data_IF_300015508331
#
_entry.id   IF_300015508331
#
_cell.length_a   1.000
_cell.length_b   1.000
_cell.length_c   1.000
_cell.angle_alpha   90.00
_cell.angle_beta   90.00
_cell.angle_gamma   90.00
#
_symmetry.space_group_name_H-M   'P 1'
#
loop_
_entity.id
_entity.type
_entity.pdbx_description
1 polymer ?
#
# COMPACT_ATOMS: atom_id res chain seq x y z
N UNK A 1 -13.70 4.99 11.87
CA UNK A 1 -13.00 5.06 10.46
C UNK A 1 -13.52 4.02 9.78
N UNK A 2 -14.41 4.06 8.93
CA UNK A 2 -14.62 2.97 7.93
C UNK A 2 -13.51 2.16 7.04
N UNK A 3 -13.58 0.50 7.29
CA UNK A 3 -12.14 -0.23 6.94
C UNK A 3 -12.87 -1.10 5.85
N UNK A 4 -11.72 -1.80 4.76
CA UNK A 4 -12.80 -2.71 3.90
C UNK A 4 -12.30 -4.14 5.12
N UNK A 5 -13.51 -4.75 5.93
CA UNK A 5 -13.77 -6.02 6.31
C UNK A 5 -13.92 -7.00 5.49
N UNK A 6 -14.51 -6.89 4.17
CA UNK A 6 -14.56 -7.96 3.20
C UNK A 6 -13.68 -9.43 3.26
N UNK A 7 -14.23 -10.09 3.39
CA UNK A 7 -12.90 -11.57 2.82
C UNK A 7 -11.86 -10.81 1.65
N UNK A 8 -10.97 -10.87 1.65
CA UNK A 8 -9.58 -11.27 1.10
C UNK A 8 -9.27 -11.61 -0.10
N UNK A 9 -9.26 -13.10 0.39
CA UNK A 9 -9.33 -13.58 -1.42
C UNK A 9 -10.41 -13.37 -1.87
N UNK A 10 -11.54 -13.61 -1.50
CA UNK A 10 -12.89 -13.17 -2.42
C UNK A 10 -12.53 -12.16 -3.45
N UNK A 11 -11.87 -10.66 -2.70
CA UNK A 11 -11.66 -9.80 -3.01
C UNK A 11 -10.57 -10.00 -4.06
N UNK A 12 -9.29 -10.48 -4.21
CA UNK A 12 -8.09 -10.63 -4.63
C UNK A 12 -8.90 -11.88 -5.98
N UNK A 13 -9.39 -13.30 -6.42
CA UNK A 13 -10.30 -13.79 -7.18
C UNK A 13 -11.10 -12.47 -7.99
N UNK A 14 -11.75 -11.98 -7.32
CA UNK A 14 -12.56 -11.49 -8.03
C UNK A 14 -12.21 -10.25 -8.80
N UNK A 15 -10.66 -9.49 -8.62
CA UNK A 15 -9.68 -8.49 -9.24
C UNK A 15 -8.95 -9.70 -10.20
N UNK A 16 -8.61 -10.94 -10.20
CA UNK A 16 -7.59 -11.65 -10.79
C UNK A 16 -6.33 -11.49 -10.77
N UNK A 17 -6.11 -10.97 -9.32
CA UNK A 17 -5.07 -10.14 -9.25
C UNK A 17 -4.39 -10.46 -7.47
N UNK A 18 -3.25 -11.04 -6.90
CA UNK A 18 -2.79 -11.11 -5.96
C UNK A 18 -2.66 -9.73 -5.21
N UNK A 19 -3.50 -8.79 -4.96
CA UNK A 19 -3.34 -7.56 -4.14
C UNK A 19 -2.84 -7.55 -2.70
N UNK A 20 -3.26 -9.31 -1.96
CA UNK A 20 -3.01 -8.68 -0.76
C UNK A 20 -1.73 -9.50 -0.45
N UNK A 21 -0.45 -10.09 -1.92
CA UNK A 21 1.11 -10.43 -0.88
C UNK A 21 0.41 -12.17 -0.66
N UNK A 22 -0.59 -12.42 -0.28
CA UNK A 22 0.03 -14.26 0.67
C UNK A 22 -0.75 -14.75 -1.27
N UNK A 23 0.56 -15.77 -0.69
CA UNK A 23 0.50 -16.96 -1.94
C UNK A 23 -0.81 -17.77 -1.81
N UNK A 24 -1.57 -17.82 -0.74
CA UNK A 24 -2.84 -18.91 -0.85
C UNK A 24 -3.99 -17.59 -1.55
N UNK A 25 -3.80 -16.87 -1.82
CA UNK A 25 -4.89 -15.79 -2.27
C UNK A 25 -5.74 -16.17 -3.56
N UNK A 26 -4.91 -16.88 -4.60
CA UNK A 26 -5.03 -17.29 -5.73
C UNK A 26 -5.39 -19.05 -5.69
N UNK A 27 -5.02 -19.78 -4.68
CA UNK A 27 -4.99 -21.26 -4.80
C UNK A 27 -6.22 -21.31 -5.36
N UNK A 28 -7.95 -20.87 -5.05
CA UNK A 28 -9.25 -21.10 -5.48
C UNK A 28 -9.52 -20.80 -6.95
N UNK A 29 -8.46 -20.00 -7.73
CA UNK A 29 -8.98 -19.09 -8.78
C UNK A 29 -9.24 -19.79 -9.87
N UNK A 30 -10.18 -19.76 -10.43
CA UNK A 30 -10.93 -20.95 -11.50
C UNK A 30 -11.86 -20.11 -12.62
N UNK A 31 -12.28 -20.51 -13.87
CA UNK A 31 -12.61 -20.19 -14.66
C UNK A 31 -14.19 -19.46 -14.38
N UNK A 32 -14.17 -17.52 -15.02
CA UNK A 32 -15.54 -17.10 -14.84
C UNK A 32 -15.68 -16.51 -13.82
N UNK A 33 -14.82 -16.53 -12.59
CA UNK A 33 -14.87 -16.14 -10.97
C UNK A 33 -14.31 -14.56 -10.96
N UNK A 34 -13.49 -14.25 -12.26
CA UNK A 34 -12.56 -12.74 -12.08
C UNK A 34 -13.49 -11.98 -13.10
N UNK A 35 -13.28 -10.84 -12.81
CA UNK A 35 -14.30 -9.77 -14.10
C UNK A 35 -13.08 -9.70 -15.22
N UNK A 36 -12.02 -9.66 -15.13
CA UNK A 36 -11.12 -10.39 -16.54
C UNK A 36 -11.67 -10.69 -17.17
N UNK A 37 -12.05 -12.48 -16.41
CA UNK A 37 -12.64 -13.30 -17.77
C UNK A 37 -13.74 -13.07 -19.14
N UNK A 38 -14.34 -11.97 -18.28
CA UNK A 38 -15.40 -11.14 -19.15
C UNK A 38 -15.10 -10.10 -20.37
N UNK A 39 -15.56 -10.12 -21.36
CA UNK A 39 -15.24 -9.23 -22.50
C UNK A 39 -15.78 -8.04 -21.54
N UNK A 40 -14.87 -6.95 -21.43
CA UNK A 40 -14.50 -5.23 -20.43
C UNK A 40 -14.45 -4.53 -21.61
N UNK A 41 -15.67 -3.58 -21.27
CA UNK A 41 -15.30 -2.14 -22.34
C UNK A 41 -14.29 -1.73 -21.73
N UNK A 42 -13.62 -0.29 -22.58
CA UNK A 42 -12.67 0.32 -21.91
C UNK A 42 -13.48 1.00 -21.03
N UNK A 43 -14.25 1.18 -20.60
CA UNK A 43 -14.75 1.83 -18.87
C UNK A 43 -14.26 0.64 -18.12
N UNK A 44 -15.04 -0.57 -18.92
CA UNK A 44 -14.65 -1.95 -17.39
C UNK A 44 -13.30 -2.02 -16.76
N UNK A 45 -12.11 -2.09 -18.39
CA UNK A 45 -10.63 -1.95 -17.96
C UNK A 45 -10.28 -1.03 -16.61
N UNK A 46 -10.77 0.30 -17.28
CA UNK A 46 -10.58 1.36 -16.10
C UNK A 46 -10.90 0.97 -15.16
N UNK A 47 -11.92 0.93 -14.63
CA UNK A 47 -12.48 0.72 -13.32
C UNK A 47 -12.06 -0.67 -12.77
N UNK A 48 -11.11 -1.40 -13.85
CA UNK A 48 -10.60 -2.56 -13.32
C UNK A 48 -9.46 -2.34 -12.49
N UNK A 49 -8.78 -1.45 -13.23
CA UNK A 49 -7.31 -1.48 -12.71
C UNK A 49 -7.27 -0.37 -11.71
N UNK A 50 -8.46 0.88 -11.61
CA UNK A 50 -8.66 1.26 -10.10
C UNK A 50 -8.83 1.07 -8.87
N UNK A 51 -9.80 -0.25 -9.34
CA UNK A 51 -10.39 -1.02 -8.34
C UNK A 51 -8.70 -2.12 -7.62
N UNK A 52 -7.97 -2.26 -8.30
CA UNK A 52 -6.89 -2.84 -8.52
C UNK A 52 -5.73 -1.90 -7.85
N UNK A 53 -5.29 -1.33 -7.85
CA UNK A 53 -4.54 0.07 -7.62
C UNK A 53 -5.49 0.18 -5.72
N UNK A 54 -6.77 0.39 -5.73
CA UNK A 54 -7.30 0.72 -4.46
C UNK A 54 -6.94 -0.24 -3.66
N UNK A 55 -7.15 -1.64 -4.26
CA UNK A 55 -7.16 -2.51 -3.64
C UNK A 55 -6.04 -2.94 -2.47
N UNK A 56 -4.48 -3.19 -3.50
CA UNK A 56 -3.11 -2.72 -3.32
C UNK A 56 -3.04 -2.15 -1.86
N UNK A 57 -3.18 -0.53 -1.81
CA UNK A 57 -2.98 0.28 -0.82
C UNK A 57 -4.43 0.10 0.34
N UNK A 58 -5.15 -0.52 0.21
CA UNK A 58 -6.74 -0.46 1.38
C UNK A 58 -7.30 0.50 1.57
N UNK A 59 -7.54 1.29 0.55
CA UNK A 59 -8.14 3.04 0.57
C UNK A 59 -9.47 2.59 0.04
N UNK A 60 -10.23 3.66 0.25
CA UNK A 60 -11.93 3.72 0.26
C UNK A 60 -11.80 5.07 -0.90
N UNK A 61 -12.49 4.39 -1.75
CA UNK A 61 -13.22 5.13 -2.85
C UNK A 61 -13.40 6.91 -2.67
N UNK A 62 -13.72 7.23 -1.87
CA UNK A 62 -13.87 8.78 -1.63
C UNK A 62 -12.17 9.49 -1.57
N UNK A 63 -11.51 8.62 -0.39
CA UNK A 63 -9.77 9.30 -0.07
C UNK A 63 -9.38 8.96 -1.57
N UNK A 64 -9.22 8.08 -2.40
CA UNK A 64 -8.71 7.39 -3.45
C UNK A 64 -9.07 8.74 -4.17
N UNK A 65 -9.86 8.39 -4.72
CA UNK A 65 -10.17 10.26 -5.75
C UNK A 65 -9.81 11.52 -5.50
N UNK A 66 -9.37 11.62 -4.36
CA UNK A 66 -9.02 12.96 -3.40
C UNK A 66 -7.55 12.62 -3.70
N UNK A 67 -7.02 11.38 -3.63
CA UNK A 67 -5.42 11.42 -4.00
C UNK A 67 -5.34 11.29 -5.47
N UNK A 68 -5.96 10.64 -6.67
CA UNK A 68 -6.16 10.82 -7.91
C UNK A 68 -6.13 12.25 -8.34
N UNK A 69 -7.37 13.31 -7.87
CA UNK A 69 -7.76 14.52 -7.85
C UNK A 69 -6.30 15.66 -7.86
N UNK A 70 -5.60 15.08 -6.47
CA UNK A 70 -4.47 15.89 -6.23
C UNK A 70 -2.88 15.98 -6.98
N UNK A 71 -3.06 14.48 -7.60
CA UNK A 71 -2.00 14.15 -8.65
C UNK A 71 -2.48 14.27 -10.10
N UNK A 72 -3.65 14.83 -10.62
CA UNK A 72 -3.60 14.96 -11.66
C UNK A 72 -3.69 16.72 -11.95
N UNK A 73 -3.55 17.20 -10.79
CA UNK A 73 -3.47 18.87 -10.79
C UNK A 73 -1.75 18.91 -10.23
N UNK A 74 -0.90 17.85 -10.60
CA UNK A 74 0.39 17.63 -9.84
C UNK A 74 1.11 18.17 -11.46
N UNK A 75 1.84 18.47 -11.16
CA UNK A 75 3.58 19.17 -12.34
C UNK A 75 3.74 17.81 -12.88
N UNK A 76 3.96 16.66 -12.10
CA UNK A 76 4.75 15.40 -11.97
C UNK A 76 3.62 14.48 -13.20
N UNK A 77 4.37 13.68 -13.80
CA UNK A 77 2.78 12.85 -14.46
C UNK A 77 1.99 12.03 -13.55
N UNK A 78 0.59 12.10 -13.85
CA UNK A 78 -0.31 12.00 -12.96
C UNK A 78 -0.37 10.85 -12.41
N UNK A 79 0.32 9.24 -13.34
CA UNK A 79 0.66 8.35 -12.64
C UNK A 79 0.95 7.97 -11.79
N UNK A 80 2.38 8.21 -11.85
CA UNK A 80 3.77 8.60 -10.76
C UNK A 80 2.93 9.26 -10.00
N UNK A 81 2.83 10.36 -10.17
CA UNK A 81 2.05 11.53 -8.76
C UNK A 81 1.05 10.49 -7.87
N UNK A 82 0.09 9.70 -8.53
CA UNK A 82 -0.71 9.55 -7.64
C UNK A 82 -0.29 8.27 -6.85
N UNK A 83 0.56 7.10 -7.84
CA UNK A 83 1.12 5.78 -6.90
C UNK A 83 2.50 6.49 -5.96
N UNK A 84 3.08 7.37 -5.94
CA UNK A 84 4.29 8.04 -5.47
C UNK A 84 3.38 8.87 -3.89
N UNK A 85 1.86 8.98 -4.01
CA UNK A 85 1.25 9.81 -2.76
C UNK A 85 0.92 8.25 -1.72
N UNK A 86 0.57 7.40 -2.93
CA UNK A 86 -0.36 6.02 -2.29
C UNK A 86 0.99 5.48 -1.56
N UNK A 87 2.38 5.72 -2.34
CA UNK A 87 3.48 4.49 -2.06
C UNK A 87 3.88 5.22 -0.47
N UNK A 88 3.55 6.80 0.07
CA UNK A 88 4.68 7.55 0.67
C UNK A 88 3.68 7.30 2.03
N UNK A 89 2.69 6.75 1.92
CA UNK A 89 1.61 6.38 3.49
C UNK A 89 2.20 5.81 4.31
N UNK A 90 2.05 6.39 5.45
CA UNK A 90 2.51 5.75 6.66
C UNK A 90 2.33 4.09 7.06
N UNK A 91 0.73 3.90 6.73
CA UNK A 91 0.43 2.25 6.41
C UNK A 91 1.47 1.34 5.60
N UNK A 92 1.53 2.29 4.79
CA UNK A 92 2.34 1.72 3.76
C UNK A 92 4.23 1.60 3.78
N UNK A 93 4.40 2.75 4.42
CA UNK A 93 5.88 2.47 4.60
C UNK A 93 6.45 1.42 5.98
N UNK A 94 5.39 1.13 6.77
CA UNK A 94 5.42 0.60 7.46
C UNK A 94 5.56 -0.77 7.42
N UNK A 95 4.46 -1.04 6.17
CA UNK A 95 4.54 -2.25 5.68
C UNK A 95 5.67 -2.43 4.93
N UNK A 96 6.48 -1.64 3.93
CA UNK A 96 7.63 -1.77 3.04
C UNK A 96 8.64 -1.93 4.10
N UNK A 97 8.75 -1.60 5.33
CA UNK A 97 9.86 -1.40 6.37
C UNK A 97 10.01 -3.06 6.84
N UNK A 98 8.77 -3.61 6.93
CA UNK A 98 8.57 -5.31 7.10
C UNK A 98 8.25 -5.29 8.36
N UNK A 99 7.43 -4.04 8.99
CA UNK A 99 7.20 -4.22 10.49
C UNK A 99 6.00 -4.83 10.27
N UNK A 100 4.87 -5.34 9.62
CA UNK A 100 4.06 -5.91 9.10
C UNK A 100 3.70 -6.91 8.36
N UNK A 101 3.17 -8.16 8.41
CA UNK A 101 3.28 -9.07 7.10
C UNK A 101 2.43 -8.72 5.86
N UNK A 102 1.22 -7.95 6.58
CA UNK A 102 0.42 -7.35 5.44
C UNK A 102 0.09 -5.79 5.76
N UNK A 103 -0.70 -5.00 4.86
CA UNK A 103 -0.91 -3.46 5.13
C UNK A 103 -2.34 -3.25 6.14
N UNK A 104 -2.50 -4.31 6.32
CA UNK A 104 -3.85 -4.34 7.13
C UNK A 104 -3.14 -4.58 8.35
N UNK A 105 -2.71 -5.12 8.81
CA UNK A 105 -1.73 -5.40 9.97
C UNK A 105 -0.97 -3.98 10.57
N UNK A 106 -0.17 -3.49 9.03
CA UNK A 106 0.32 -2.49 9.44
C UNK A 106 -0.56 -1.09 9.51
N UNK A 107 -1.55 -0.95 8.78
CA UNK A 107 -2.84 -0.02 9.12
C UNK A 107 -3.33 -0.17 11.10
N UNK A 108 -3.08 -1.63 11.47
CA UNK A 108 -3.67 -1.71 13.14
C UNK A 108 -2.69 -1.12 13.44
N UNK A 109 -1.00 -1.63 13.68
CA UNK A 109 -0.14 -0.97 14.09
C UNK A 109 -0.26 0.49 14.69
N UNK A 110 -0.58 1.11 13.55
CA UNK A 110 -0.16 2.37 13.27
C UNK A 110 -1.33 2.94 14.25
N UNK A 111 -2.71 2.26 14.00
CA UNK A 111 -3.88 3.44 14.53
C UNK A 111 -3.59 2.78 16.18
N UNK A 112 -3.37 1.53 16.67
CA UNK A 112 -2.81 1.60 18.25
C UNK A 112 -1.81 2.40 18.49
N UNK A 113 -1.18 2.40 17.75
CA UNK A 113 0.20 3.73 18.06
C UNK A 113 1.34 2.90 18.14
N UNK A 114 1.65 2.00 18.03
CA UNK A 114 2.90 1.33 17.58
C UNK A 114 3.95 1.76 16.99
N UNK A 115 3.81 2.66 15.85
CA UNK A 115 4.82 3.39 15.00
C UNK A 115 4.60 4.79 15.76
N UNK A 116 6.40 5.19 15.41
CA UNK A 116 6.84 6.48 16.07
C UNK A 116 7.37 6.96 14.76
N UNK A 117 7.14 8.54 14.80
CA UNK A 117 7.51 9.43 13.47
C UNK A 117 8.62 10.21 13.79
N UNK A 118 9.74 10.30 13.31
CA UNK A 118 10.97 11.05 14.47
C UNK A 118 10.92 11.22 16.07
N UNK A 119 10.29 9.90 16.15
CA UNK A 119 10.27 10.12 18.13
C UNK A 119 8.72 10.17 18.42
N UNK A 120 8.11 10.78 17.22
CA UNK A 120 6.74 11.25 18.20
C UNK A 120 5.70 10.74 17.82
N UNK A 121 4.61 9.99 18.59
CA UNK A 121 3.52 8.53 18.40
C UNK A 121 2.73 9.51 17.01
N UNK A 122 2.50 8.61 16.24
CA UNK A 122 1.66 8.66 14.61
C UNK A 122 0.46 7.72 14.63
N UNK A 123 -0.49 7.99 15.01
CA UNK A 123 -1.50 6.96 14.99
C UNK A 123 -2.82 7.19 13.29
N UNK A 124 -2.27 8.10 12.42
CA UNK A 124 -2.99 8.09 11.16
C UNK A 124 -2.23 7.51 10.37
N UNK A 125 -3.12 6.16 9.38
CA UNK A 125 -1.92 5.44 8.77
C UNK A 125 -2.30 6.29 7.15
N UNK A 126 -3.15 7.46 6.98
CA UNK A 126 -2.76 8.22 5.58
C UNK A 126 -1.77 9.40 6.23
N UNK A 127 -1.12 9.17 6.79
CA UNK A 127 -0.35 10.20 7.41
C UNK A 127 1.03 10.32 6.16
N UNK A 128 1.35 11.13 5.83
CA UNK A 128 2.23 11.24 4.72
C UNK A 128 3.75 11.66 5.02
N UNK A 129 4.44 10.43 4.75
CA UNK A 129 5.92 10.26 5.31
C UNK A 129 6.92 11.03 4.08
N UNK A 130 7.52 12.18 4.38
CA UNK A 130 8.22 13.07 3.81
C UNK A 130 9.58 12.34 3.83
N UNK A 131 10.96 12.73 2.56
CA UNK A 131 12.04 12.24 2.61
C UNK A 131 12.69 13.00 3.83
N UNK A 132 13.27 12.18 4.36
CA UNK A 132 14.34 12.27 5.86
C UNK A 132 13.77 11.71 7.09
N UNK A 133 12.57 11.44 6.68
CA UNK A 133 11.69 11.11 7.95
C UNK A 133 12.12 9.41 8.13
N UNK A 134 12.09 9.24 10.20
CA UNK A 134 12.17 8.53 10.35
C UNK A 134 11.05 7.51 10.50
N UNK A 135 10.99 6.41 10.60
CA UNK A 135 9.55 5.71 11.04
C UNK A 135 10.35 4.57 12.01
N UNK A 136 10.22 4.52 13.53
CA UNK A 136 10.44 3.50 14.08
C UNK A 136 9.15 2.98 15.07
N UNK A 137 9.69 1.77 15.65
CA UNK A 137 8.63 1.10 16.29
C UNK A 137 8.61 1.51 17.69
N UNK A 138 7.78 1.74 18.78
CA UNK A 138 7.71 2.21 20.24
C UNK A 138 8.40 0.85 21.30
N UNK A 139 9.72 1.63 22.29
CA UNK A 139 10.01 0.69 22.73
C UNK A 139 9.07 -0.34 23.27
N UNK A 140 7.96 -0.46 23.92
CA UNK A 140 7.01 -1.24 24.69
C UNK A 140 6.60 -2.22 23.13
N UNK A 141 6.32 -1.47 22.42
CA UNK A 141 6.03 -2.63 21.32
C UNK A 141 6.80 -3.61 20.58
N UNK A 142 8.65 -2.97 21.09
CA UNK A 142 9.49 -3.85 20.78
C UNK A 142 9.49 -4.84 21.52
N UNK A 143 8.68 -5.49 22.65
CA UNK A 143 8.90 -6.56 23.32
C UNK A 143 8.16 -7.57 22.93
N UNK A 144 7.01 -7.35 21.71
CA UNK A 144 6.12 -7.94 20.82
C UNK A 144 6.77 -8.83 19.83
N UNK A 145 7.32 -10.16 20.11
CA UNK A 145 7.90 -10.90 19.71
C UNK A 145 7.33 -11.49 18.17
N UNK A 146 6.33 -11.14 17.83
CA UNK A 146 5.75 -10.77 16.61
C UNK A 146 6.13 -9.59 15.71
N UNK A 147 6.11 -8.50 16.36
CA UNK A 147 6.63 -7.57 15.41
C UNK A 147 7.94 -7.49 15.34
N UNK A 148 9.09 -8.14 15.97
CA UNK A 148 10.16 -8.27 16.03
C UNK A 148 10.58 -9.58 14.70
N UNK A 149 9.96 -10.94 14.81
CA UNK A 149 9.78 -11.39 13.78
C UNK A 149 9.52 -11.05 12.36
N UNK A 150 8.47 -10.38 12.34
CA UNK A 150 8.11 -9.58 10.88
C UNK A 150 9.02 -9.43 10.52
N UNK A 151 9.68 -8.09 11.12
CA UNK A 151 10.78 -7.00 10.98
C UNK A 151 12.21 -7.60 10.23
N UNK A 152 12.40 -8.90 11.10
CA UNK A 152 13.71 -9.90 11.19
C UNK A 152 13.52 -10.99 9.70
N UNK A 153 12.26 -10.91 9.90
CA UNK A 153 12.26 -12.18 8.25
C UNK A 153 11.66 -11.84 7.22
N UNK A 154 11.84 -10.32 7.46
CA UNK A 154 11.05 -9.63 5.55
C UNK A 154 12.67 -8.78 5.21
N UNK A 155 13.99 -9.01 5.88
CA UNK A 155 15.11 -8.73 5.36
C UNK A 155 15.51 -8.53 3.84
N UNK A 156 15.06 -9.65 3.70
CA UNK A 156 14.82 -9.87 1.79
C UNK A 156 14.20 -9.16 0.79
N UNK A 157 13.17 -8.22 1.74
CA UNK A 157 12.37 -6.76 0.95
C UNK A 157 13.00 -5.83 1.69
N UNK A 158 14.56 -5.24 0.94
CA UNK A 158 14.74 -3.98 0.98
C UNK A 158 14.72 -3.67 -0.49
N UNK A 159 14.29 -1.81 -0.63
CA UNK A 159 13.51 -1.00 -1.34
C UNK A 159 14.75 -0.22 -1.36
N UNK A 160 15.00 0.13 -2.20
CA UNK A 160 16.47 1.03 -2.74
C UNK A 160 15.84 2.28 -2.01
N UNK A 161 14.64 2.97 -1.83
CA UNK A 161 14.20 4.25 -1.69
C UNK A 161 14.24 4.28 -0.18
N UNK A 162 14.11 2.98 0.94
CA UNK A 162 14.15 2.99 1.79
C UNK A 162 15.48 2.44 3.05
N UNK A 163 15.79 3.04 4.05
CA UNK A 163 17.30 2.68 4.99
C UNK A 163 16.62 1.72 5.51
N UNK A 164 16.60 0.83 6.20
CA UNK A 164 16.22 0.32 7.46
C UNK A 164 17.60 0.12 8.22
N UNK A 165 17.37 0.22 9.58
CA UNK A 165 18.33 0.16 11.05
C UNK A 165 18.01 -1.02 11.76
N UNK A 166 18.78 -1.71 11.84
CA UNK A 166 18.38 -3.42 12.52
C UNK A 166 18.31 -3.09 14.22
N UNK A 167 19.42 -2.53 14.87
CA UNK A 167 19.71 -2.51 16.36
C UNK A 167 18.67 -1.44 16.58
N UNK A 168 17.95 -0.31 16.29
CA UNK A 168 17.12 0.44 16.42
C UNK A 168 15.51 0.52 16.66
N UNK A 169 15.02 -0.97 15.19
CA UNK A 169 13.83 -1.23 14.78
C UNK A 169 13.54 -0.10 14.14
N UNK A 170 14.08 0.71 13.15
CA UNK A 170 13.78 2.20 12.55
C UNK A 170 14.09 1.68 10.83
N UNK A 171 13.42 2.51 10.31
CA UNK A 171 13.70 3.15 8.77
C UNK A 171 13.23 4.44 8.55
N UNK A 172 14.34 4.63 7.53
CA UNK A 172 14.16 5.94 6.99
C UNK A 172 13.58 6.04 5.43
N UNK A 173 13.04 7.15 5.07
CA UNK A 173 12.53 7.58 3.47
C UNK A 173 13.85 8.10 3.28
N UNK A 174 14.56 8.22 2.14
CA UNK A 174 16.06 8.20 1.54
C UNK A 174 15.00 8.90 0.58
N UNK A 175 14.33 8.69 -0.29
CA UNK A 175 14.43 9.57 -1.48
C UNK A 175 12.46 9.28 -1.73
N UNK A 176 12.06 9.48 -3.01
CA UNK A 176 10.50 8.88 -3.36
C UNK A 176 11.21 7.94 -4.30
N UNK A 177 10.18 7.28 -4.00
CA UNK A 177 10.31 5.76 -4.94
C UNK A 177 9.57 6.17 -6.15
N UNK A 178 10.68 5.25 -6.96
CA UNK A 178 10.63 5.41 -8.57
C UNK A 178 9.25 4.65 -8.72
N UNK A 179 8.85 4.29 -10.16
CA UNK A 179 7.47 3.82 -10.62
C UNK A 179 8.14 2.40 -10.61
N UNK A 180 8.92 1.91 -11.15
CA UNK A 180 9.71 0.66 -11.66
C UNK A 180 10.21 -0.37 -10.54
N UNK A 181 10.23 0.90 -8.99
CA UNK A 181 10.93 -0.11 -7.89
C UNK A 181 9.63 -0.54 -7.23
N UNK A 182 8.74 -0.13 -7.76
CA UNK A 182 7.70 -0.56 -6.80
C UNK A 182 6.58 -1.79 -7.42
N UNK A 183 6.91 -2.87 -6.17
CA UNK A 183 6.01 -4.53 -7.00
C UNK A 183 4.76 -4.40 -6.96
N UNK A 184 4.35 -3.30 -8.03
CA UNK A 184 2.83 -3.97 -8.33
C UNK A 184 2.32 -3.86 -9.91
N UNK A 185 1.68 -4.76 -10.13
CA UNK A 185 1.08 -5.33 -11.28
C UNK A 185 -0.32 -4.78 -11.41
N UNK A 186 0.09 -2.84 -12.37
CA UNK A 186 -0.91 -2.47 -12.22
C UNK A 186 -1.05 -1.36 -13.96
N UNK A 187 -1.53 -0.64 -14.50
CA UNK A 187 -1.58 0.01 -15.23
C UNK A 187 -2.15 1.33 -14.98
N UNK A 188 -1.14 2.26 -14.22
CA UNK A 188 -1.31 3.69 -13.72
C UNK A 188 -2.35 4.76 -15.00
N UNK A 189 -1.96 4.71 -16.22
CA UNK A 189 -2.66 5.41 -16.93
C UNK A 189 -4.29 5.02 -17.45
N UNK A 190 -4.20 3.80 -16.98
CA UNK A 190 -5.99 3.59 -17.33
C UNK A 190 -6.63 3.77 -16.05
N UNK A 191 -5.61 4.20 -14.67
CA UNK A 191 -6.59 4.86 -13.69
C UNK A 191 -6.77 6.39 -14.22
N UNK A 192 -5.53 6.94 -14.68
CA UNK A 192 -5.78 8.44 -14.91
C UNK A 192 -6.83 8.48 -15.52
N UNK A 193 -6.89 7.78 -16.35
CA UNK A 193 -8.36 8.27 -17.47
C UNK A 193 -9.31 7.96 -17.06
N UNK A 194 -9.49 6.59 -16.46
CA UNK A 194 -10.94 6.89 -14.70
C UNK A 194 -11.16 7.78 -14.57
N UNK A 195 -10.35 8.73 -13.41
CA UNK A 195 -10.43 10.35 -13.13
C UNK A 195 -10.56 11.05 -14.10
N UNK A 196 -10.00 11.17 -15.10
CA UNK A 196 -10.08 12.45 -16.12
C UNK A 196 -11.26 12.56 -17.08
N UNK A 197 -12.59 11.46 -16.89
CA UNK A 197 -13.39 11.30 -17.76
C UNK A 197 -14.82 11.49 -16.36
N UNK A 198 -14.35 12.19 -15.17
CA UNK A 198 -15.24 12.02 -14.31
C UNK A 198 -15.29 13.49 -13.47
#
# INVERSE_FOLDING_TARGET
MAKMMGPRFKQCRRLGLNVTGNPKAMKRFGNGQCRSDKKLSDYGKQLLEKQRLRAYYGVMEKQFKNYAKKALNSNEKAGYALIKKLECRLDNIVYRLGFASSIRQARQMVVHGHILVNGSKVNIPSYNVNIGKVVSLREKSQKNELFKENFLSNILNSYSYLEKSENDFSGKLVRYPEREEIPIEINDVLVVEYYSKL
#
